data_IF_748597168878
#
_entry.id   IF_748597168878
#
_cell.length_a   1.000
_cell.length_b   1.000
_cell.length_c   1.000
_cell.angle_alpha   90.00
_cell.angle_beta   90.00
_cell.angle_gamma   90.00
#
_symmetry.space_group_name_H-M   'P 1'
#
loop_
_entity.id
_entity.type
_entity.pdbx_description
1 polymer ?
#
# COMPACT_ATOMS: atom_id res chain seq x y z
N UNK A 1 28.01 26.46 -53.46
CA UNK A 1 28.91 25.84 -52.05
C UNK A 1 28.18 26.52 -51.18
N UNK A 2 26.54 25.79 -50.80
CA UNK A 2 25.83 26.35 -50.00
C UNK A 2 24.92 25.80 -49.20
N UNK A 3 24.82 24.35 -49.73
CA UNK A 3 23.83 23.14 -49.73
C UNK A 3 23.77 22.32 -48.46
N UNK A 4 25.49 22.35 -48.38
CA UNK A 4 25.83 21.60 -46.97
C UNK A 4 25.35 22.37 -45.94
N UNK A 5 25.56 23.55 -45.63
CA UNK A 5 25.18 24.18 -44.15
C UNK A 5 23.60 23.67 -43.56
N UNK A 6 22.60 23.96 -45.02
CA UNK A 6 21.22 23.58 -44.59
C UNK A 6 20.74 22.37 -44.16
N UNK A 7 21.59 21.09 -44.82
CA UNK A 7 21.76 19.74 -44.47
C UNK A 7 21.65 19.49 -42.62
N UNK A 8 22.77 20.11 -42.25
CA UNK A 8 23.25 19.66 -40.94
C UNK A 8 22.62 20.41 -40.48
N UNK A 9 21.47 21.47 -40.28
CA UNK A 9 20.94 22.25 -39.13
C UNK A 9 19.55 21.87 -39.22
N UNK A 10 19.17 20.89 -40.57
CA UNK A 10 17.48 20.18 -40.71
C UNK A 10 18.12 18.75 -39.59
N UNK A 11 19.15 18.48 -40.00
CA UNK A 11 19.26 16.91 -39.15
C UNK A 11 19.41 17.19 -37.64
N UNK A 12 20.01 18.68 -37.31
CA UNK A 12 20.17 19.15 -35.73
C UNK A 12 18.97 19.26 -35.13
N UNK A 13 18.09 19.49 -35.78
CA UNK A 13 16.80 19.94 -35.33
C UNK A 13 15.68 19.01 -35.34
N UNK A 14 16.01 17.45 -36.28
CA UNK A 14 15.27 16.47 -36.49
C UNK A 14 16.00 15.70 -35.15
N UNK A 15 17.26 15.72 -35.01
CA UNK A 15 17.61 14.56 -33.62
C UNK A 15 17.30 15.45 -32.13
N UNK A 16 17.48 16.54 -32.47
CA UNK A 16 16.55 17.20 -30.99
C UNK A 16 14.75 17.41 -31.01
N UNK A 17 14.31 16.68 -31.78
CA UNK A 17 12.97 16.65 -31.96
C UNK A 17 12.48 15.39 -31.61
N UNK A 18 13.47 14.44 -31.86
CA UNK A 18 13.28 13.23 -31.27
C UNK A 18 13.69 13.22 -30.16
N UNK A 19 14.32 13.35 -29.70
CA UNK A 19 15.25 13.05 -28.39
C UNK A 19 13.79 14.05 -27.35
N UNK A 20 13.26 15.25 -27.79
CA UNK A 20 11.83 15.39 -27.27
C UNK A 20 11.10 14.73 -26.84
N UNK A 21 10.33 13.84 -28.70
CA UNK A 21 9.58 13.02 -28.57
C UNK A 21 9.94 11.30 -27.63
N UNK A 22 11.41 11.15 -27.34
CA UNK A 22 11.81 9.88 -26.73
C UNK A 22 11.76 10.21 -25.27
N UNK A 23 11.74 11.50 -24.75
CA UNK A 23 11.63 12.11 -23.55
C UNK A 23 10.26 12.04 -22.97
N UNK A 24 9.38 12.28 -23.74
CA UNK A 24 8.18 12.68 -24.12
C UNK A 24 7.43 11.28 -22.98
N UNK A 25 7.91 10.23 -24.27
CA UNK A 25 7.60 8.64 -23.85
C UNK A 25 7.99 7.91 -22.85
N UNK A 26 9.16 8.49 -22.36
CA UNK A 26 9.58 7.76 -21.14
C UNK A 26 9.26 8.62 -20.11
N UNK A 27 8.33 9.19 -19.81
CA UNK A 27 7.56 9.96 -18.89
C UNK A 27 6.49 9.46 -18.55
N UNK A 28 5.70 8.39 -19.51
CA UNK A 28 4.73 7.89 -20.04
C UNK A 28 5.20 6.72 -18.51
N UNK A 29 6.57 5.88 -18.64
CA UNK A 29 6.40 4.60 -18.27
C UNK A 29 6.76 4.92 -16.41
N UNK A 30 7.12 5.84 -16.13
CA UNK A 30 7.80 6.64 -14.47
C UNK A 30 6.81 6.07 -13.72
N UNK A 31 5.20 6.27 -14.59
CA UNK A 31 4.05 6.65 -13.43
C UNK A 31 2.73 5.21 -12.90
N UNK A 32 3.21 3.83 -13.09
CA UNK A 32 2.89 3.22 -12.34
C UNK A 32 4.25 1.97 -11.57
N UNK A 33 4.28 2.86 -10.12
CA UNK A 33 5.08 1.62 -9.52
C UNK A 33 4.18 0.18 -9.34
N UNK A 34 4.86 -0.96 -8.28
CA UNK A 34 3.88 -2.14 -8.44
C UNK A 34 2.97 -1.73 -6.87
N UNK A 35 3.56 -0.85 -6.41
CA UNK A 35 3.01 -0.41 -4.55
C UNK A 35 1.47 -0.35 -4.56
N UNK A 36 0.98 0.36 -4.89
CA UNK A 36 -0.87 0.41 -5.21
C UNK A 36 -1.24 -1.21 -5.49
N UNK A 37 -0.87 -2.04 -6.78
CA UNK A 37 -1.69 -2.90 -7.04
C UNK A 37 -0.81 -4.38 -5.42
N UNK A 38 -0.09 -4.27 -5.02
CA UNK A 38 0.41 -5.05 -3.92
C UNK A 38 -0.20 -4.73 -2.89
N UNK A 39 -0.46 -3.38 -2.51
CA UNK A 39 -1.29 -2.63 -1.14
C UNK A 39 -2.99 -3.20 -1.20
N UNK A 40 -3.06 -3.21 -2.49
CA UNK A 40 -4.68 -3.69 -2.18
C UNK A 40 -5.18 -5.08 -2.33
N UNK A 41 -4.08 -6.00 -3.25
CA UNK A 41 -3.79 -7.63 -3.00
C UNK A 41 -3.85 -8.00 -1.63
N UNK A 42 -2.58 -7.18 -0.62
CA UNK A 42 -2.57 -7.48 0.86
C UNK A 42 -3.72 -7.37 1.75
N UNK A 43 -4.38 -6.37 1.16
CA UNK A 43 -5.84 -5.59 2.35
C UNK A 43 -7.06 -6.84 1.67
N UNK A 44 -6.68 -7.06 0.53
CA UNK A 44 -7.79 -8.26 0.16
C UNK A 44 -8.06 -9.31 0.44
N UNK A 45 -6.33 -9.71 0.81
CA UNK A 45 -6.30 -11.00 1.82
C UNK A 45 -6.64 -10.99 2.87
N UNK A 46 -6.20 -10.13 3.95
CA UNK A 46 -6.80 -9.79 5.44
C UNK A 46 -8.53 -10.17 5.54
N UNK A 47 -8.64 -9.34 4.41
CA UNK A 47 -10.74 -9.39 4.11
C UNK A 47 -10.97 -10.84 3.93
N UNK A 48 -10.23 -11.19 3.13
CA UNK A 48 -10.79 -13.00 2.28
C UNK A 48 -10.64 -13.92 3.67
N UNK A 49 -9.76 -13.75 4.57
CA UNK A 49 -8.85 -14.46 6.07
C UNK A 49 -10.44 -14.24 6.85
N UNK A 50 -10.67 -12.63 7.15
CA UNK A 50 -11.82 -12.26 8.11
C UNK A 50 -13.03 -13.22 7.80
N UNK A 51 -13.54 -13.10 6.64
CA UNK A 51 -14.73 -13.51 5.87
C UNK A 51 -15.39 -14.88 6.24
N UNK A 52 -13.86 -15.64 6.49
CA UNK A 52 -14.14 -16.93 6.79
C UNK A 52 -14.06 -17.28 8.39
N UNK A 53 -14.37 -16.35 9.15
CA UNK A 53 -14.45 -16.45 10.42
C UNK A 53 -16.33 -16.21 10.73
N UNK A 54 -16.92 -16.64 11.91
CA UNK A 54 -18.34 -16.32 12.54
C UNK A 54 -17.94 -14.85 12.52
N UNK A 55 -19.04 -13.89 12.29
CA UNK A 55 -19.74 -12.54 12.64
C UNK A 55 -19.74 -12.70 13.94
N UNK A 56 -19.03 -11.53 14.22
CA UNK A 56 -18.59 -10.75 15.69
C UNK A 56 -19.44 -9.22 16.00
N UNK A 57 -19.52 -9.09 17.22
CA UNK A 57 -20.04 -8.32 18.10
C UNK A 57 -19.41 -7.47 18.81
N UNK A 58 -18.79 -6.74 19.02
CA UNK A 58 -18.65 -5.69 17.85
C UNK A 58 -17.83 -6.03 15.76
N UNK A 59 -18.42 -5.31 15.40
CA UNK A 59 -18.07 -5.98 13.79
C UNK A 59 -16.03 -5.72 13.97
N UNK A 60 -15.19 -6.58 13.57
CA UNK A 60 -13.94 -6.23 12.77
C UNK A 60 -13.87 -4.92 11.96
N UNK A 61 -12.87 -4.34 12.17
CA UNK A 61 -12.10 -3.23 11.75
C UNK A 61 -10.84 -3.30 10.94
N UNK A 62 -10.48 -2.65 9.66
CA UNK A 62 -8.84 -2.72 8.90
C UNK A 62 -8.69 -1.08 8.93
N UNK A 63 -7.78 -0.82 9.95
CA UNK A 63 -7.29 0.22 9.39
C UNK A 63 -5.99 0.69 8.74
N UNK A 64 -5.79 1.54 7.75
CA UNK A 64 -4.16 1.75 7.49
C UNK A 64 -3.58 2.90 8.23
N UNK A 65 -2.32 2.71 8.31
CA UNK A 65 -1.66 3.03 9.51
C UNK A 65 -0.31 3.18 8.76
N UNK A 66 0.45 4.26 9.32
CA UNK A 66 2.11 4.38 8.68
C UNK A 66 2.73 4.08 10.33
N UNK A 67 4.05 2.76 9.85
CA UNK A 67 4.38 2.32 10.97
C UNK A 67 6.07 1.96 10.29
N UNK A 68 6.88 2.80 11.15
CA UNK A 68 8.65 2.26 11.08
C UNK A 68 8.92 3.20 9.63
N UNK A 69 7.91 4.11 9.06
CA UNK A 69 7.65 4.82 7.84
C UNK A 69 7.18 4.22 7.05
N UNK A 70 6.64 2.75 7.24
CA UNK A 70 5.99 1.99 5.95
C UNK A 70 4.50 1.77 6.13
N UNK A 71 3.55 1.88 5.32
CA UNK A 71 2.28 1.66 5.39
C UNK A 71 2.15 0.08 5.96
N UNK A 72 1.38 -0.04 7.55
CA UNK A 72 0.12 -1.40 7.82
C UNK A 72 -0.79 -1.17 7.79
N UNK A 73 -1.30 -2.45 7.72
CA UNK A 73 -3.00 -2.42 7.82
C UNK A 73 -2.94 -2.98 9.94
N UNK A 74 -3.88 -2.44 9.88
CA UNK A 74 -3.87 -2.59 11.49
C UNK A 74 -5.44 -3.31 11.69
N UNK A 75 -5.52 -4.18 11.71
CA UNK A 75 -6.70 -4.81 12.12
C UNK A 75 -6.86 -4.87 13.60
N UNK A 76 -8.46 -4.32 13.61
CA UNK A 76 -8.90 -4.96 14.87
C UNK A 76 -10.05 -6.02 15.09
N UNK A 77 -9.91 -7.04 16.11
CA UNK A 77 -10.67 -8.20 16.04
C UNK A 77 -11.70 -7.44 16.65
N UNK A 78 -13.42 -8.03 16.10
CA UNK A 78 -14.59 -7.81 16.29
C UNK A 78 -14.96 -8.60 18.03
N UNK A 79 -14.19 -9.65 18.61
CA UNK A 79 -14.48 -9.71 19.84
C UNK A 79 -13.25 -10.42 20.67
N UNK A 80 -13.49 -10.79 21.50
CA UNK A 80 -12.50 -10.77 23.21
C UNK A 80 -11.84 -11.85 23.19
N UNK A 81 -10.45 -11.36 23.43
CA UNK A 81 -9.45 -12.37 23.50
C UNK A 81 -8.52 -12.40 22.43
N UNK A 82 -9.21 -11.93 21.27
CA UNK A 82 -8.36 -11.92 20.14
C UNK A 82 -7.27 -10.58 19.78
N UNK A 83 -6.24 -11.16 18.39
CA UNK A 83 -5.28 -10.25 18.74
C UNK A 83 -5.62 -8.81 17.87
N UNK A 84 -5.13 -7.93 17.57
CA UNK A 84 -4.75 -7.08 16.84
C UNK A 84 -3.93 -7.31 16.30
N UNK A 85 -4.00 -7.23 14.67
CA UNK A 85 -2.68 -7.70 14.24
C UNK A 85 -2.55 -6.85 13.38
N UNK A 86 -0.94 -6.20 13.09
CA UNK A 86 -0.32 -5.74 12.10
C UNK A 86 0.06 -6.15 10.92
N UNK A 87 -0.52 -5.79 9.45
CA UNK A 87 -0.09 -6.18 8.81
C UNK A 87 0.65 -5.53 7.88
N UNK A 88 1.84 -6.18 7.13
CA UNK A 88 2.60 -5.27 6.30
C UNK A 88 1.52 -5.17 4.54
N UNK A 89 2.16 -4.17 3.60
CA UNK A 89 1.43 -3.99 2.54
C UNK A 89 1.16 -5.31 1.42
N UNK A 90 1.56 -6.21 1.88
CA UNK A 90 1.77 -7.62 1.48
C UNK A 90 0.42 -8.35 2.26
N UNK A 91 -0.30 -7.95 3.30
CA UNK A 91 -1.07 -9.40 4.00
C UNK A 91 -0.34 -10.50 4.68
N UNK A 92 0.76 -10.33 5.57
CA UNK A 92 1.77 -10.90 6.09
C UNK A 92 1.75 -10.14 7.51
N UNK A 93 1.29 -11.03 8.57
CA UNK A 93 1.62 -10.40 10.08
C UNK A 93 2.74 -10.07 10.08
N UNK A 94 3.11 -9.09 10.74
CA UNK A 94 4.58 -8.26 10.92
C UNK A 94 4.19 -8.63 13.19
N UNK A 95 3.27 -9.04 13.70
CA UNK A 95 2.47 -8.89 15.75
C UNK A 95 1.35 -8.67 15.77
N UNK A 96 1.40 -8.32 16.72
CA UNK A 96 0.01 -8.03 17.59
C UNK A 96 0.53 -7.03 18.43
N UNK A 97 0.25 -5.81 18.47
CA UNK A 97 0.34 -4.32 19.30
C UNK A 97 -0.59 -4.60 20.41
N UNK A 98 -1.71 -5.38 20.47
CA UNK A 98 -2.70 -5.37 21.67
C UNK A 98 -3.58 -6.57 21.33
N UNK A 99 -4.72 -6.75 22.49
CA UNK A 99 -5.51 -8.09 22.62
C UNK A 99 -4.91 -9.17 23.00
N UNK A 100 -5.46 -9.82 22.65
CA UNK A 100 -5.30 -11.51 23.52
C UNK A 100 -5.51 -11.52 25.18
N UNK A 101 -6.06 -12.55 25.09
CA UNK A 101 -6.21 -12.72 26.81
C UNK A 101 -5.56 -11.56 27.87
N UNK A 102 -4.64 -11.18 27.70
CA UNK A 102 -4.10 -9.96 28.92
C UNK A 102 -4.09 -8.89 28.35
N UNK A 103 -4.87 -8.55 26.65
CA UNK A 103 -4.55 -7.01 26.55
C UNK A 103 -3.50 -6.79 25.74
N UNK A 104 -2.49 -7.21 26.09
CA UNK A 104 -0.83 -6.55 25.96
C UNK A 104 -0.54 -7.23 24.47
N UNK A 105 -1.20 -8.28 23.38
CA UNK A 105 -0.29 -8.09 22.38
C UNK A 105 0.75 -9.73 22.56
N UNK A 106 1.36 -9.56 21.21
CA UNK A 106 2.72 -10.77 21.36
C UNK A 106 3.86 -9.97 22.02
N UNK A 107 3.67 -8.61 22.06
CA UNK A 107 5.17 -8.36 22.92
C UNK A 107 5.78 -8.16 22.08
N UNK A 108 5.89 -8.02 20.63
CA UNK A 108 6.54 -7.44 19.19
C UNK A 108 6.32 -6.45 19.27
N UNK A 109 5.49 -5.59 19.17
CA UNK A 109 5.36 -3.99 18.38
C UNK A 109 4.92 -3.22 19.44
N UNK A 110 5.30 -3.43 20.59
CA UNK A 110 5.43 -2.33 21.92
C UNK A 110 5.02 -0.73 21.57
N UNK A 111 6.15 0.02 20.75
CA UNK A 111 6.13 1.28 20.21
C UNK A 111 5.26 1.25 19.13
N UNK A 112 4.43 0.43 18.18
CA UNK A 112 2.73 1.01 17.67
C UNK A 112 1.91 1.40 18.57
N UNK A 113 1.50 2.84 17.26
CA UNK A 113 0.38 3.87 18.10
C UNK A 113 -0.17 3.81 16.82
N UNK A 114 -1.58 4.10 17.29
CA UNK A 114 -2.70 3.94 15.95
C UNK A 114 -3.09 5.49 16.17
N UNK A 115 -1.73 6.58 15.08
CA UNK A 115 -1.56 7.79 15.29
C UNK A 115 -2.01 7.83 13.67
N UNK A 116 -3.08 8.93 13.40
CA UNK A 116 -3.67 9.11 11.96
C UNK A 116 -3.69 8.07 11.33
N UNK A 117 -4.24 7.07 12.02
CA UNK A 117 -4.86 5.45 10.84
C UNK A 117 -6.33 5.93 10.08
N UNK A 118 -6.08 5.46 9.26
CA UNK A 118 -7.72 5.72 8.22
C UNK A 118 -8.58 4.37 8.02
N UNK A 119 -9.61 4.51 8.62
CA UNK A 119 -10.60 3.69 8.35
C UNK A 119 -10.76 2.87 6.94
N UNK A 120 -10.22 1.82 6.30
CA UNK A 120 -10.32 1.22 4.91
C UNK A 120 -11.38 0.02 4.97
N UNK A 121 -11.57 -0.82 6.25
CA UNK A 121 -12.65 -1.55 5.56
C UNK A 121 -12.97 -2.26 7.25
N UNK A 122 -14.85 -2.39 7.37
CA UNK A 122 -15.58 -2.85 8.43
C UNK A 122 -16.26 -3.75 8.34
N UNK A 123 -16.63 -4.65 8.76
CA UNK A 123 -17.27 -6.28 8.55
C UNK A 123 -18.68 -5.60 8.78
N UNK A 124 -19.48 -5.63 7.50
CA UNK A 124 -20.73 -5.18 7.30
C UNK A 124 -21.92 -6.42 7.87
N UNK A 125 -21.22 -7.41 8.20
CA UNK A 125 -22.54 -8.96 8.13
C UNK A 125 -22.98 -9.09 9.30
N UNK A 126 -24.04 -8.94 9.59
CA UNK A 126 -25.12 -8.99 10.82
C UNK A 126 -25.83 -10.36 11.32
#
# INVERSE_FOLDING_TARGET
>A
MKTETKNNKLIFWIVILCLILLIFFFWSYFKKAPQEDISKAGLDEIIAKELTKPVSSPPALIKKCTYNGETVYYYLAGCCDQFNDLYNEQGEKICSPNGGISGKGDGKCQDFQMINCELVWEDTRT
#
